data_IF_433021118558
#
_entry.id   IF_433021118558
#
_cell.length_a   1.000
_cell.length_b   1.000
_cell.length_c   1.000
_cell.angle_alpha   90.00
_cell.angle_beta   90.00
_cell.angle_gamma   90.00
#
_symmetry.space_group_name_H-M   'P 1'
#
loop_
_entity.id
_entity.type
_entity.pdbx_description
1 polymer ?
#
# COMPACT_ATOMS: atom_id res chain seq x y z
N UNK A 1 -54.41 -5.32 41.46
CA UNK A 1 -53.82 -7.06 41.90
C UNK A 1 -54.01 -7.60 40.29
N UNK A 2 -52.83 -8.40 39.83
CA UNK A 2 -52.03 -9.52 39.87
C UNK A 2 -52.93 -10.30 38.69
N UNK A 3 -52.42 -10.15 37.22
CA UNK A 3 -51.21 -11.65 37.05
C UNK A 3 -51.75 -12.78 37.76
N UNK A 4 -52.96 -13.03 36.20
CA UNK A 4 -52.28 -14.61 35.70
C UNK A 4 -53.85 -14.84 34.75
N UNK A 5 -53.17 -15.76 33.86
CA UNK A 5 -53.92 -15.95 32.58
C UNK A 5 -53.40 -15.03 31.53
N UNK A 6 -52.11 -15.20 30.75
CA UNK A 6 -51.34 -15.98 30.62
C UNK A 6 -51.76 -17.18 29.50
N UNK A 7 -51.43 -17.72 28.72
CA UNK A 7 -51.46 -19.16 28.12
C UNK A 7 -52.73 -19.22 27.57
N UNK A 8 -53.11 -18.57 26.42
CA UNK A 8 -54.04 -19.55 25.08
C UNK A 8 -53.69 -18.84 24.37
N UNK A 9 -52.92 -18.65 22.70
CA UNK A 9 -52.99 -18.75 21.47
C UNK A 9 -51.86 -18.62 20.56
N UNK A 10 -51.05 -19.28 20.91
CA UNK A 10 -49.83 -19.83 19.93
C UNK A 10 -50.10 -21.38 19.88
N UNK A 11 -51.13 -21.70 18.95
CA UNK A 11 -51.06 -23.58 18.15
C UNK A 11 -50.23 -23.37 16.85
N UNK A 12 -48.77 -23.18 17.32
CA UNK A 12 -47.99 -23.73 16.34
C UNK A 12 -48.89 -25.11 15.71
N UNK A 13 -49.49 -24.89 14.42
CA UNK A 13 -49.61 -25.97 14.09
C UNK A 13 -48.29 -26.77 13.11
N UNK A 14 -47.85 -28.00 14.05
CA UNK A 14 -46.70 -28.22 13.15
C UNK A 14 -46.91 -29.18 12.38
N UNK A 15 -46.62 -28.51 10.52
CA UNK A 15 -46.90 -28.83 9.48
C UNK A 15 -45.75 -29.86 9.29
N UNK A 16 -46.19 -31.11 9.39
CA UNK A 16 -45.11 -32.42 9.14
C UNK A 16 -45.41 -32.29 7.56
N UNK A 17 -44.64 -31.34 7.03
CA UNK A 17 -43.91 -31.92 5.75
C UNK A 17 -43.85 -32.99 5.69
N UNK A 18 -44.42 -34.16 5.51
CA UNK A 18 -43.89 -35.57 5.14
C UNK A 18 -43.51 -35.61 3.36
N UNK A 19 -42.23 -36.45 3.68
CA UNK A 19 -41.91 -35.88 1.69
C UNK A 19 -42.61 -36.98 1.36
N UNK A 20 -42.82 -37.18 0.25
CA UNK A 20 -44.10 -37.81 -0.54
C UNK A 20 -43.57 -39.33 -0.89
N UNK A 21 -44.44 -40.29 -0.26
CA UNK A 21 -44.03 -41.23 0.14
C UNK A 21 -44.04 -42.41 -1.75
N UNK A 22 -43.24 -41.64 -2.22
CA UNK A 22 -43.59 -42.72 -4.11
C UNK A 22 -42.43 -41.66 -4.73
N UNK A 23 -41.93 -42.23 -6.21
CA UNK A 23 -41.20 -42.18 -7.18
C UNK A 23 -41.93 -42.06 -8.43
N UNK A 24 -41.16 -40.77 -9.24
CA UNK A 24 -41.44 -40.90 -10.73
C UNK A 24 -41.48 -41.58 -11.63
N UNK A 25 -42.02 -42.29 -12.62
CA UNK A 25 -42.29 -42.93 -13.41
C UNK A 25 -42.48 -41.92 -14.80
N UNK A 26 -41.53 -42.41 -16.28
CA UNK A 26 -42.15 -42.28 -17.49
C UNK A 26 -41.92 -43.38 -18.20
N UNK A 27 -42.82 -43.16 -19.27
CA UNK A 27 -42.59 -44.20 -20.53
C UNK A 27 -42.90 -43.81 -21.49
N UNK A 28 -42.75 -44.64 -22.55
CA UNK A 28 -43.60 -44.15 -24.15
C UNK A 28 -44.22 -45.07 -24.54
N UNK A 29 -45.43 -44.79 -24.63
CA UNK A 29 -46.45 -46.20 -24.80
C UNK A 29 -47.02 -46.12 -26.40
N UNK A 30 -46.77 -47.38 -26.55
CA UNK A 30 -46.49 -47.88 -28.11
C UNK A 30 -47.60 -49.51 -28.15
N UNK A 31 -48.50 -49.35 -29.56
CA UNK A 31 -49.47 -50.66 -29.54
C UNK A 31 -48.90 -51.53 -29.98
N UNK A 32 -49.56 -52.66 -30.36
CA UNK A 32 -48.77 -54.15 -30.74
C UNK A 32 -47.90 -53.88 -31.67
N UNK A 33 -47.91 -52.86 -32.93
CA UNK A 33 -47.40 -52.85 -34.03
C UNK A 33 -46.31 -51.73 -33.68
N UNK A 34 -45.93 -51.47 -32.32
CA UNK A 34 -44.67 -50.79 -32.12
C UNK A 34 -45.13 -48.82 -32.73
N UNK A 35 -46.41 -48.65 -32.86
CA UNK A 35 -46.46 -47.34 -33.06
C UNK A 35 -46.64 -46.69 -31.95
N UNK A 36 -46.29 -44.98 -31.85
CA UNK A 36 -46.56 -44.30 -30.41
C UNK A 36 -48.18 -43.93 -30.32
N UNK A 37 -48.83 -44.08 -29.16
CA UNK A 37 -50.29 -43.29 -28.90
C UNK A 37 -49.76 -41.96 -28.17
N UNK A 38 -50.34 -41.36 -29.40
CA UNK A 38 -50.16 -39.94 -29.54
C UNK A 38 -51.24 -39.25 -28.61
N UNK A 39 -51.42 -38.40 -27.63
CA UNK A 39 -52.63 -37.80 -26.90
C UNK A 39 -53.45 -38.65 -26.60
N UNK A 40 -53.87 -39.60 -25.87
CA UNK A 40 -54.62 -40.42 -26.30
C UNK A 40 -54.22 -40.96 -24.23
N UNK A 41 -54.84 -41.05 -23.45
CA UNK A 41 -56.19 -41.60 -22.54
C UNK A 41 -55.48 -43.00 -22.56
N UNK A 42 -54.63 -43.43 -21.72
CA UNK A 42 -54.15 -45.18 -21.26
C UNK A 42 -54.22 -45.12 -20.18
N UNK A 43 -54.62 -46.68 -19.97
CA UNK A 43 -54.48 -46.63 -18.09
C UNK A 43 -53.48 -47.57 -17.71
N UNK A 44 -52.59 -47.56 -16.58
CA UNK A 44 -51.18 -48.06 -16.66
C UNK A 44 -51.26 -49.01 -14.71
N UNK A 45 -51.30 -50.01 -15.02
CA UNK A 45 -51.04 -51.10 -13.60
C UNK A 45 -49.84 -50.77 -13.30
N UNK A 46 -49.15 -50.93 -12.56
CA UNK A 46 -48.05 -51.03 -11.75
C UNK A 46 -48.13 -51.87 -10.68
N UNK A 47 -47.12 -52.85 -10.49
CA UNK A 47 -46.70 -53.73 -9.20
C UNK A 47 -45.15 -53.92 -8.64
N UNK A 48 -45.44 -53.60 -7.63
CA UNK A 48 -44.41 -54.43 -6.96
C UNK A 48 -44.18 -56.12 -6.66
N UNK A 49 -42.89 -56.81 -7.15
CA UNK A 49 -42.68 -57.89 -7.29
C UNK A 49 -41.49 -57.91 -6.39
N UNK A 50 -41.38 -58.94 -5.03
CA UNK A 50 -40.47 -59.55 -4.26
C UNK A 50 -39.75 -61.06 -4.81
N UNK A 51 -38.27 -60.83 -4.61
CA UNK A 51 -37.26 -61.57 -4.33
C UNK A 51 -37.05 -62.11 -6.54
N UNK A 52 -38.36 -62.26 -7.03
CA UNK A 52 -38.08 -62.47 -8.67
C UNK A 52 -38.91 -61.64 -9.43
N UNK A 53 -38.72 -61.86 -10.37
CA UNK A 53 -39.81 -61.24 -12.18
C UNK A 53 -41.20 -62.34 -12.24
N UNK A 54 -41.45 -62.78 -11.11
CA UNK A 54 -42.14 -63.57 -11.10
C UNK A 54 -42.80 -63.92 -9.44
N UNK A 55 -42.21 -63.24 -8.69
CA UNK A 55 -42.62 -62.97 -7.21
C UNK A 55 -43.59 -62.86 -6.88
N UNK A 56 -44.10 -62.57 -5.45
CA UNK A 56 -45.53 -62.30 -5.25
C UNK A 56 -45.42 -60.63 -5.39
N UNK A 57 -46.62 -60.50 -5.23
CA UNK A 57 -47.03 -59.00 -5.48
C UNK A 57 -47.18 -58.17 -3.97
N UNK A 58 -46.21 -57.90 -3.63
CA UNK A 58 -46.54 -56.86 -2.51
C UNK A 58 -47.25 -55.61 -2.61
N UNK A 59 -47.16 -55.09 -3.74
CA UNK A 59 -47.86 -53.88 -3.85
C UNK A 59 -48.31 -53.73 -5.35
N UNK A 60 -49.56 -52.94 -5.34
CA UNK A 60 -50.58 -52.70 -6.74
C UNK A 60 -51.02 -51.29 -6.46
N UNK A 61 -50.95 -50.42 -7.90
CA UNK A 61 -51.60 -49.47 -7.86
C UNK A 61 -51.96 -49.24 -9.67
N UNK A 62 -53.00 -48.17 -10.22
CA UNK A 62 -53.66 -48.06 -11.07
C UNK A 62 -53.69 -46.29 -10.92
N UNK A 63 -53.45 -46.00 -12.84
CA UNK A 63 -53.38 -44.77 -13.49
C UNK A 63 -54.06 -44.66 -14.37
N UNK A 64 -54.42 -43.44 -14.92
CA UNK A 64 -54.85 -43.15 -15.67
C UNK A 64 -54.63 -41.73 -16.40
N UNK A 65 -53.30 -42.04 -16.72
CA UNK A 65 -52.42 -40.77 -17.57
C UNK A 65 -52.66 -40.43 -19.16
N UNK A 66 -52.30 -39.27 -19.55
CA UNK A 66 -52.54 -38.70 -20.91
C UNK A 66 -51.18 -38.82 -21.71
N UNK A 67 -51.25 -39.68 -22.51
CA UNK A 67 -49.65 -39.39 -23.58
C UNK A 67 -49.59 -38.00 -24.42
N UNK A 68 -48.66 -37.52 -24.60
CA UNK A 68 -48.23 -36.33 -25.43
C UNK A 68 -48.16 -36.73 -26.81
N UNK A 69 -47.71 -35.48 -27.70
CA UNK A 69 -47.57 -36.42 -28.96
C UNK A 69 -46.48 -36.95 -29.70
N UNK A 70 -45.35 -37.44 -28.80
CA UNK A 70 -44.90 -38.56 -28.72
C UNK A 70 -44.94 -39.88 -28.34
N UNK A 71 -46.23 -39.94 -27.64
CA UNK A 71 -46.73 -40.77 -27.10
C UNK A 71 -46.18 -41.00 -25.10
N UNK A 72 -45.57 -40.27 -24.63
CA UNK A 72 -44.51 -40.16 -23.74
C UNK A 72 -45.84 -39.77 -22.73
N UNK A 73 -46.05 -40.85 -21.19
CA UNK A 73 -46.58 -40.15 -20.25
C UNK A 73 -45.86 -40.28 -19.09
N UNK A 74 -46.40 -39.57 -17.97
CA UNK A 74 -45.51 -39.61 -16.53
C UNK A 74 -46.56 -39.76 -15.63
N UNK A 75 -46.12 -40.94 -14.26
CA UNK A 75 -46.84 -40.84 -13.26
C UNK A 75 -45.86 -40.87 -11.94
N UNK A 76 -46.82 -40.73 -10.90
CA UNK A 76 -46.16 -40.93 -9.59
C UNK A 76 -46.02 -42.33 -8.80
N UNK A 77 -45.54 -42.90 -8.49
CA UNK A 77 -45.26 -44.19 -8.08
C UNK A 77 -45.65 -44.42 -6.73
N UNK A 78 -46.66 -44.35 -5.67
CA UNK A 78 -46.91 -44.98 -4.61
C UNK A 78 -48.33 -43.67 -4.66
N UNK A 79 -49.08 -42.87 -5.95
CA UNK A 79 -50.02 -42.09 -5.57
C UNK A 79 -50.82 -42.70 -6.37
N UNK A 80 -51.04 -43.38 -6.90
CA UNK A 80 -52.30 -44.04 -7.81
C UNK A 80 -53.16 -44.76 -7.11
N UNK A 81 -54.30 -45.19 -7.97
CA UNK A 81 -55.52 -45.89 -7.18
C UNK A 81 -54.64 -47.53 -6.65
N UNK A 82 -54.99 -47.68 -5.33
CA UNK A 82 -54.60 -48.77 -4.79
C UNK A 82 -55.20 -49.87 -4.87
N UNK A 83 -54.72 -51.09 -5.61
CA UNK A 83 -55.39 -52.19 -6.19
C UNK A 83 -55.21 -53.22 -4.84
N UNK A 84 -53.89 -53.15 -4.45
CA UNK A 84 -53.34 -54.36 -3.27
C UNK A 84 -52.10 -53.73 -2.78
N UNK A 85 -52.17 -53.96 -0.97
CA UNK A 85 -51.06 -53.59 -0.43
C UNK A 85 -51.30 -52.43 -0.16
N UNK A 86 -49.72 -52.05 0.70
CA UNK A 86 -49.59 -50.45 1.17
C UNK A 86 -48.31 -50.17 1.13
N UNK A 87 -48.31 -49.03 0.09
CA UNK A 87 -46.43 -48.30 0.00
C UNK A 87 -45.91 -48.18 0.64
N UNK A 88 -46.49 -47.31 1.84
CA UNK A 88 -45.78 -47.04 3.32
C UNK A 88 -45.26 -48.26 3.76
N UNK A 89 -45.62 -49.14 3.54
CA UNK A 89 -45.18 -50.72 4.56
C UNK A 89 -43.97 -51.18 4.09
N UNK A 90 -43.79 -51.09 2.73
CA UNK A 90 -42.83 -51.61 1.76
C UNK A 90 -41.32 -52.02 2.36
N UNK A 91 -41.02 -52.47 2.73
CA UNK A 91 -39.44 -52.76 3.25
C UNK A 91 -38.75 -52.94 2.09
N UNK A 92 -38.11 -52.09 1.40
CA UNK A 92 -37.03 -52.01 0.57
C UNK A 92 -35.94 -52.06 0.89
N UNK A 93 -35.72 -52.70 2.15
CA UNK A 93 -34.53 -52.98 2.43
C UNK A 93 -33.75 -54.48 2.79
N UNK A 94 -35.43 -55.71 2.61
CA UNK A 94 -34.92 -56.34 2.84
C UNK A 94 -35.03 -57.72 1.92
N UNK A 95 -35.45 -57.30 0.76
CA UNK A 95 -35.07 -58.41 -0.18
C UNK A 95 -35.10 -57.56 -1.98
N UNK A 96 -35.04 -57.87 -2.97
CA UNK A 96 -34.78 -57.18 -4.58
C UNK A 96 -36.48 -57.24 -4.64
N UNK A 97 -36.61 -55.97 -5.18
CA UNK A 97 -37.94 -55.79 -5.64
C UNK A 97 -37.88 -55.79 -7.39
N UNK A 98 -39.21 -55.98 -7.92
CA UNK A 98 -39.25 -55.82 -9.21
C UNK A 98 -40.29 -54.65 -9.57
N UNK A 99 -40.22 -53.99 -10.86
CA UNK A 99 -41.43 -53.35 -11.07
C UNK A 99 -42.06 -53.88 -12.11
N UNK A 100 -43.35 -54.36 -12.53
CA UNK A 100 -44.32 -55.24 -13.58
C UNK A 100 -45.48 -53.61 -14.19
N UNK A 101 -45.43 -53.40 -15.40
CA UNK A 101 -46.12 -52.37 -16.00
C UNK A 101 -47.01 -53.28 -16.90
N UNK A 102 -48.12 -53.48 -16.69
CA UNK A 102 -48.95 -53.47 -17.50
C UNK A 102 -49.96 -52.44 -18.01
N UNK A 103 -50.39 -52.43 -19.28
CA UNK A 103 -50.93 -51.19 -19.88
C UNK A 103 -52.32 -51.37 -20.71
N UNK A 104 -53.38 -50.95 -20.32
CA UNK A 104 -54.83 -50.62 -21.46
C UNK A 104 -54.50 -49.62 -22.47
N UNK A 105 -54.33 -50.26 -23.41
CA UNK A 105 -54.60 -49.02 -24.48
C UNK A 105 -55.55 -47.83 -25.12
N UNK A 106 -56.54 -48.66 -23.96
CA UNK A 106 -57.89 -47.54 -24.39
C UNK A 106 -58.42 -47.36 -23.24
N UNK A 107 -57.59 -47.46 -21.76
CA UNK A 107 -57.84 -46.50 -20.80
C UNK A 107 -59.15 -47.23 -19.91
N UNK A 108 -59.23 -48.66 -20.04
CA UNK A 108 -60.29 -49.53 -19.32
C UNK A 108 -58.94 -50.32 -18.01
N UNK A 109 -59.46 -51.71 -17.57
CA UNK A 109 -59.23 -52.73 -16.99
C UNK A 109 -59.00 -53.74 -17.94
N UNK A 110 -58.01 -53.72 -18.72
CA UNK A 110 -57.51 -54.76 -19.43
C UNK A 110 -56.14 -54.68 -19.81
N UNK A 111 -55.85 -55.18 -18.76
CA UNK A 111 -54.07 -54.86 -18.98
C UNK A 111 -53.29 -56.08 -19.82
N UNK A 112 -52.53 -55.87 -20.55
CA UNK A 112 -51.29 -56.77 -21.16
C UNK A 112 -49.93 -56.45 -20.51
N UNK A 113 -49.37 -57.25 -19.71
CA UNK A 113 -47.80 -57.00 -19.17
C UNK A 113 -46.89 -56.58 -20.58
N UNK A 114 -46.44 -55.32 -20.22
CA UNK A 114 -45.50 -54.29 -20.87
C UNK A 114 -43.87 -54.87 -20.80
N UNK A 115 -43.80 -54.47 -19.34
CA UNK A 115 -42.59 -55.17 -18.86
C UNK A 115 -42.49 -55.42 -17.37
N UNK A 116 -41.00 -56.28 -16.98
CA UNK A 116 -41.01 -56.31 -15.35
C UNK A 116 -39.62 -56.48 -15.14
N UNK A 117 -38.95 -55.11 -14.59
CA UNK A 117 -37.73 -54.89 -14.31
C UNK A 117 -37.07 -54.98 -12.93
N UNK A 118 -36.05 -55.31 -12.84
CA UNK A 118 -35.69 -54.83 -11.26
C UNK A 118 -35.08 -53.53 -10.89
N UNK A 119 -35.44 -53.37 -9.62
CA UNK A 119 -35.73 -51.82 -9.09
C UNK A 119 -34.36 -51.94 -8.67
N UNK A 120 -33.76 -51.10 -9.37
CA UNK A 120 -31.64 -51.01 -8.72
C UNK A 120 -31.82 -49.78 -7.60
N UNK A 121 -30.72 -49.62 -6.36
CA UNK A 121 -30.63 -48.14 -6.46
C UNK A 121 -30.21 -47.56 -7.07
N UNK A 122 -30.57 -45.90 -6.98
CA UNK A 122 -30.28 -44.68 -7.54
C UNK A 122 -28.74 -44.02 -6.83
N UNK A 123 -27.81 -43.56 -7.28
CA UNK A 123 -26.33 -43.34 -6.97
C UNK A 123 -26.26 -42.43 -5.36
N UNK A 124 -27.31 -41.47 -5.50
CA UNK A 124 -27.70 -41.05 -4.45
C UNK A 124 -27.98 -41.41 -3.11
N UNK A 125 -28.76 -42.90 -3.20
CA UNK A 125 -29.11 -43.91 -2.36
C UNK A 125 -28.08 -44.59 -1.72
N UNK A 126 -27.06 -44.99 -3.12
CA UNK A 126 -26.02 -45.61 -2.06
C UNK A 126 -25.05 -45.32 -1.46
N UNK A 127 -25.07 -43.96 -1.77
CA UNK A 127 -24.53 -42.90 -0.50
C UNK A 127 -24.91 -42.80 0.62
N UNK A 128 -26.12 -42.32 0.96
CA UNK A 128 -27.09 -42.64 2.27
C UNK A 128 -26.48 -43.77 2.77
N UNK A 129 -26.61 -45.19 2.17
CA UNK A 129 -25.92 -46.35 2.76
C UNK A 129 -24.96 -46.55 3.49
N UNK A 130 -24.08 -45.90 2.91
CA UNK A 130 -22.65 -45.10 3.29
C UNK A 130 -22.50 -44.52 4.71
N UNK A 131 -23.42 -43.69 4.89
CA UNK A 131 -24.13 -42.64 5.68
C UNK A 131 -24.27 -43.54 6.91
N UNK A 132 -25.24 -44.43 6.98
CA UNK A 132 -25.97 -45.33 7.86
C UNK A 132 -25.02 -45.84 8.47
N UNK A 133 -23.48 -46.30 7.65
CA UNK A 133 -22.71 -47.13 8.98
C UNK A 133 -21.69 -47.02 9.06
N UNK A 134 -21.71 -45.51 9.96
CA UNK A 134 -20.95 -45.42 10.82
C UNK A 134 -20.79 -46.20 12.00
N UNK A 135 -20.39 -47.29 12.23
CA UNK A 135 -20.51 -48.30 13.39
C UNK A 135 -18.93 -48.73 13.25
N UNK A 136 -18.14 -47.96 12.70
CA UNK A 136 -16.49 -48.15 12.60
C UNK A 136 -15.81 -46.38 13.69
N UNK A 137 -16.64 -45.99 14.06
CA UNK A 137 -15.72 -44.90 15.05
C UNK A 137 -16.27 -45.33 16.79
N UNK A 138 -15.79 -46.79 17.22
CA UNK A 138 -15.56 -46.57 18.48
C UNK A 138 -14.66 -45.45 18.72
N UNK A 139 -15.25 -44.49 19.32
CA UNK A 139 -14.57 -44.20 20.21
C UNK A 139 -13.72 -44.90 21.22
N UNK A 140 -12.41 -45.19 22.11
CA UNK A 140 -12.04 -45.49 22.90
C UNK A 140 -12.68 -44.93 24.31
N UNK A 141 -13.28 -44.21 24.54
CA UNK A 141 -13.87 -43.54 26.01
C UNK A 141 -14.79 -42.76 25.51
N UNK A 142 -16.09 -43.17 25.96
CA UNK A 142 -17.32 -42.73 25.64
C UNK A 142 -17.87 -41.90 26.33
N UNK A 143 -17.10 -40.69 27.65
CA UNK A 143 -17.56 -39.48 28.00
C UNK A 143 -16.76 -38.49 27.32
N UNK A 144 -18.09 -37.79 27.21
CA UNK A 144 -18.21 -36.65 26.01
C UNK A 144 -17.75 -35.47 26.93
N UNK A 145 -17.57 -35.73 28.42
CA UNK A 145 -17.36 -34.99 29.14
C UNK A 145 -15.95 -34.42 29.58
N UNK A 146 -14.73 -35.01 29.31
CA UNK A 146 -13.33 -35.07 29.56
C UNK A 146 -12.63 -34.83 28.86
N UNK A 147 -13.00 -34.60 26.98
CA UNK A 147 -12.57 -33.67 25.94
C UNK A 147 -13.49 -32.04 26.68
N UNK A 148 -13.86 -31.52 27.27
CA UNK A 148 -14.39 -30.30 27.89
C UNK A 148 -13.61 -30.18 28.87
N UNK A 149 -12.64 -28.73 28.11
CA UNK A 149 -11.38 -28.20 28.58
C UNK A 149 -11.91 -27.18 28.95
N UNK A 150 -12.25 -26.12 29.91
CA UNK A 150 -11.96 -24.53 29.96
C UNK A 150 -10.68 -23.90 29.99
N UNK A 151 -10.47 -22.90 28.64
CA UNK A 151 -9.40 -21.96 28.60
C UNK A 151 -9.39 -21.22 29.46
N UNK A 152 -8.51 -21.13 30.21
CA UNK A 152 -8.14 -20.18 30.94
C UNK A 152 -6.86 -18.94 30.78
N UNK A 153 -6.99 -17.71 30.81
CA UNK A 153 -6.23 -16.74 30.66
C UNK A 153 -5.36 -16.53 31.78
N UNK A 154 -4.32 -16.60 32.47
CA UNK A 154 -3.72 -15.72 33.55
C UNK A 154 -2.65 -14.74 33.00
N UNK A 155 -2.54 -13.15 33.01
CA UNK A 155 -1.17 -13.03 32.72
C UNK A 155 -0.74 -13.56 31.37
N UNK A 156 0.01 -13.66 31.25
CA UNK A 156 0.95 -14.21 29.90
C UNK A 156 0.72 -16.08 29.40
N UNK A 157 0.10 -16.75 30.53
CA UNK A 157 -0.15 -18.33 30.65
C UNK A 157 -1.93 -19.11 30.17
N UNK A 158 -2.03 -19.04 28.97
CA UNK A 158 -3.08 -19.92 28.36
C UNK A 158 -2.59 -21.32 28.59
N UNK A 159 -3.71 -21.79 30.16
CA UNK A 159 -4.09 -22.54 30.30
C UNK A 159 -5.04 -23.42 30.05
N UNK A 160 -5.44 -24.71 29.96
CA UNK A 160 -6.43 -25.80 29.86
C UNK A 160 -6.80 -26.30 31.39
N UNK A 161 -8.27 -26.65 31.61
CA UNK A 161 -8.18 -27.07 33.27
C UNK A 161 -7.78 -28.69 32.95
N UNK A 162 -7.31 -29.47 32.58
CA UNK A 162 -6.61 -30.58 32.99
C UNK A 162 -5.28 -30.50 32.63
N UNK A 163 -4.58 -29.44 32.96
CA UNK A 163 -3.43 -28.61 32.82
C UNK A 163 -2.51 -28.64 31.68
N UNK A 164 -1.35 -28.87 31.77
CA UNK A 164 -0.43 -28.08 30.22
C UNK A 164 -0.99 -26.87 30.82
N UNK A 165 -0.16 -25.43 30.28
CA UNK A 165 -0.05 -24.64 29.94
C UNK A 165 1.02 -24.40 28.60
N UNK A 166 0.43 -23.16 27.58
CA UNK A 166 1.18 -22.26 27.37
C UNK A 166 2.33 -21.05 27.54
N UNK A 167 2.83 -20.52 27.71
CA UNK A 167 3.49 -19.25 28.00
C UNK A 167 3.12 -18.74 26.50
N UNK A 168 1.59 -17.85 26.50
CA UNK A 168 1.96 -17.27 24.93
C UNK A 168 2.79 -16.11 25.29
N UNK A 169 4.19 -16.08 24.91
CA UNK A 169 5.44 -15.74 24.83
C UNK A 169 4.81 -14.27 23.94
N UNK A 170 4.05 -13.14 25.14
CA UNK A 170 4.05 -11.65 24.89
C UNK A 170 5.17 -11.68 25.15
N UNK A 171 6.14 -11.77 24.42
CA UNK A 171 6.97 -10.63 24.15
C UNK A 171 5.99 -9.31 23.65
N UNK A 172 6.04 -8.57 24.67
CA UNK A 172 5.27 -7.26 24.39
C UNK A 172 5.48 -6.69 22.59
N UNK A 173 5.96 -7.29 21.79
CA UNK A 173 6.16 -7.23 20.46
C UNK A 173 4.86 -7.46 19.83
N UNK A 174 3.91 -6.57 19.26
CA UNK A 174 3.70 -7.35 17.77
C UNK A 174 4.53 -7.75 17.29
N UNK A 175 4.54 -8.95 16.55
CA UNK A 175 4.91 -9.98 15.68
C UNK A 175 5.52 -9.31 14.67
N UNK A 176 5.63 -8.00 14.10
CA UNK A 176 6.11 -6.94 13.45
C UNK A 176 6.00 -5.47 14.18
N UNK A 177 6.28 -5.23 14.96
CA UNK A 177 5.78 -4.14 16.06
C UNK A 177 4.19 -2.96 15.30
N UNK A 178 4.21 -2.05 15.83
CA UNK A 178 2.96 -1.00 15.11
C UNK A 178 3.32 -0.32 14.14
N UNK A 179 2.44 0.08 12.99
CA UNK A 179 2.48 0.96 11.89
C UNK A 179 3.50 2.18 12.90
N UNK A 180 2.94 2.82 13.39
CA UNK A 180 3.39 3.96 14.18
C UNK A 180 4.25 3.86 15.88
N UNK A 181 5.35 4.36 15.66
CA UNK A 181 5.97 4.32 16.99
C UNK A 181 6.17 5.78 17.06
N UNK A 182 5.39 6.15 18.76
CA UNK A 182 5.20 7.97 18.70
C UNK A 182 6.00 7.97 20.31
N UNK A 183 6.81 8.63 20.34
CA UNK A 183 7.63 9.19 21.29
C UNK A 183 6.99 10.52 21.48
N UNK A 184 6.25 11.20 22.70
CA UNK A 184 5.88 12.63 23.12
C UNK A 184 5.58 12.97 24.30
N UNK A 185 5.67 14.05 24.84
CA UNK A 185 4.80 14.45 26.44
C UNK A 185 6.24 14.39 27.14
N UNK A 186 6.00 14.17 28.46
CA UNK A 186 7.27 13.93 29.38
C UNK A 186 7.55 12.89 29.19
N UNK A 187 7.47 11.71 28.51
CA UNK A 187 8.74 10.76 28.46
C UNK A 187 10.25 11.04 28.49
N UNK A 188 10.42 10.08 29.79
CA UNK A 188 11.72 9.53 29.78
C UNK A 188 12.39 8.96 29.11
N UNK A 189 14.10 9.35 29.01
CA UNK A 189 15.12 8.09 28.31
C UNK A 189 14.31 6.86 28.22
N UNK A 190 14.27 5.87 29.49
CA UNK A 190 14.01 5.03 30.12
C UNK A 190 12.50 4.60 29.31
N UNK A 191 11.19 5.07 29.85
CA UNK A 191 10.15 5.74 28.91
C UNK A 191 9.92 5.14 27.47
N UNK A 192 10.72 5.85 26.75
CA UNK A 192 10.96 5.76 25.52
C UNK A 192 11.90 4.52 24.59
N UNK A 193 12.87 3.99 25.62
CA UNK A 193 13.62 2.70 25.79
C UNK A 193 12.29 1.19 25.90
N UNK A 194 11.42 1.79 26.80
CA UNK A 194 10.04 0.67 26.90
C UNK A 194 9.13 0.37 25.79
N UNK A 195 8.79 1.93 25.14
CA UNK A 195 8.04 2.11 24.09
C UNK A 195 8.58 1.62 22.51
N UNK A 196 9.54 1.69 22.56
CA UNK A 196 10.55 0.91 21.52
C UNK A 196 10.46 -0.51 21.66
N UNK A 197 10.78 -0.73 22.56
CA UNK A 197 10.87 -2.58 22.68
C UNK A 197 9.33 -3.07 22.64
N UNK A 198 8.52 -2.33 22.80
CA UNK A 198 6.86 -2.79 22.92
C UNK A 198 6.64 -3.06 21.30
N UNK A 199 6.69 -1.63 20.53
CA UNK A 199 6.04 -0.58 20.01
C UNK A 199 6.65 -1.33 18.17
N UNK A 200 8.13 -1.07 18.35
CA UNK A 200 8.86 -0.97 17.36
C UNK A 200 8.63 -2.64 17.36
N UNK A 201 9.39 -2.97 15.29
CA UNK A 201 8.96 -3.65 14.29
C UNK A 201 9.00 -3.83 12.88
N UNK A 202 9.01 -4.97 12.29
CA UNK A 202 8.98 -4.92 10.97
C UNK A 202 7.90 -4.03 10.01
N UNK A 203 7.05 -3.91 10.99
CA UNK A 203 5.93 -3.08 10.45
C UNK A 203 5.54 -1.60 10.56
N UNK A 204 7.12 -1.00 11.24
CA UNK A 204 6.71 -0.02 11.42
C UNK A 204 7.54 0.86 10.57
N UNK A 205 6.39 1.83 9.95
CA UNK A 205 6.78 2.49 8.99
C UNK A 205 6.76 3.97 9.23
N UNK A 206 6.09 4.71 10.69
CA UNK A 206 6.62 5.80 10.72
C UNK A 206 6.81 5.71 12.18
N UNK A 207 7.97 6.90 12.33
CA UNK A 207 8.13 6.97 13.59
C UNK A 207 8.27 8.60 14.10
N UNK A 208 7.44 8.90 15.23
CA UNK A 208 7.36 10.70 15.77
C UNK A 208 8.26 10.55 16.69
N UNK A 209 9.04 11.39 17.07
CA UNK A 209 9.78 11.91 18.37
C UNK A 209 9.23 13.28 18.74
N UNK A 210 8.18 14.14 18.94
CA UNK A 210 7.19 15.26 19.00
C UNK A 210 7.03 15.44 20.41
N UNK A 211 7.44 16.54 20.80
CA UNK A 211 7.08 17.67 22.07
C UNK A 211 7.77 16.71 23.25
N UNK A 212 8.69 16.46 23.57
CA UNK A 212 9.06 15.42 24.63
C UNK A 212 9.56 16.64 25.49
N UNK A 213 9.62 16.29 26.70
CA UNK A 213 9.79 17.58 27.67
C UNK A 213 11.39 17.24 28.02
N UNK A 214 11.13 15.83 28.78
CA UNK A 214 12.21 14.93 29.77
C UNK A 214 13.49 14.07 28.68
N UNK A 215 12.84 13.76 28.11
CA UNK A 215 13.69 13.01 26.83
C UNK A 215 15.01 13.65 26.02
N UNK A 216 15.83 13.17 26.27
CA UNK A 216 17.96 13.59 25.94
C UNK A 216 18.25 12.67 24.93
N UNK A 217 17.97 11.07 24.55
CA UNK A 217 18.32 10.38 24.09
C UNK A 217 17.44 9.63 23.49
N UNK A 218 17.64 9.11 21.99
CA UNK A 218 17.07 7.83 21.63
C UNK A 218 17.59 7.08 20.83
N UNK A 219 17.60 5.91 20.85
CA UNK A 219 18.40 5.06 19.93
C UNK A 219 17.56 3.66 19.03
N UNK A 220 17.51 3.90 17.84
CA UNK A 220 16.38 3.98 16.85
C UNK A 220 17.73 3.32 15.38
N UNK A 221 18.87 2.76 16.00
CA UNK A 221 20.11 2.13 15.05
C UNK A 221 19.48 0.75 14.76
N UNK A 222 18.52 -0.20 14.91
CA UNK A 222 17.71 -0.65 14.40
C UNK A 222 16.86 -0.42 13.58
N UNK A 223 16.78 0.12 13.21
CA UNK A 223 15.66 1.37 12.12
C UNK A 223 16.39 0.68 10.77
N UNK A 224 15.93 0.48 9.62
CA UNK A 224 16.48 0.48 8.21
C UNK A 224 15.36 1.20 7.30
N UNK A 225 14.42 1.18 7.41
CA UNK A 225 13.58 1.78 6.39
C UNK A 225 12.26 2.60 6.93
N UNK A 226 11.71 3.29 6.91
CA UNK A 226 11.01 4.45 7.13
C UNK A 226 9.93 4.90 5.94
N UNK A 227 8.27 4.73 6.19
CA UNK A 227 7.67 5.75 5.19
C UNK A 227 7.87 7.56 5.78
N UNK A 228 8.00 7.61 6.47
CA UNK A 228 7.99 8.83 7.24
C UNK A 228 9.05 9.14 8.89
N UNK A 229 9.54 10.21 8.99
CA UNK A 229 10.30 10.77 9.81
C UNK A 229 10.05 11.67 10.60
N UNK A 230 9.12 12.18 11.63
CA UNK A 230 9.37 13.54 12.10
C UNK A 230 9.95 13.28 13.76
N UNK A 231 10.95 14.11 13.71
CA UNK A 231 11.53 14.70 15.07
C UNK A 231 11.54 16.23 15.25
N UNK A 232 10.28 16.45 16.32
CA UNK A 232 10.06 17.70 16.39
C UNK A 232 9.77 18.02 18.08
N UNK A 233 10.08 19.21 17.94
CA UNK A 233 9.56 20.11 18.94
C UNK A 233 10.40 19.59 20.19
N UNK A 234 11.45 18.73 20.46
CA UNK A 234 11.92 18.00 21.59
C UNK A 234 12.56 19.12 22.05
N UNK A 235 12.62 19.54 23.63
CA UNK A 235 13.13 20.73 24.35
C UNK A 235 14.56 20.51 24.75
N UNK A 236 14.81 18.81 25.25
CA UNK A 236 15.74 18.35 25.68
C UNK A 236 16.40 17.54 24.60
N UNK A 237 16.10 17.18 23.92
CA UNK A 237 16.45 15.73 23.02
C UNK A 237 18.00 16.27 22.88
N UNK A 238 19.11 15.44 22.87
CA UNK A 238 20.26 15.76 22.24
C UNK A 238 21.10 15.24 21.31
N UNK A 239 20.76 13.50 21.40
CA UNK A 239 21.34 13.11 19.92
C UNK A 239 20.07 12.08 20.00
N UNK A 240 20.09 11.47 18.68
CA UNK A 240 19.16 10.28 17.94
C UNK A 240 19.81 9.70 17.10
N UNK A 241 20.13 8.08 17.68
CA UNK A 241 20.74 7.34 16.52
C UNK A 241 19.97 6.86 15.65
N UNK A 242 19.89 6.92 14.36
CA UNK A 242 19.85 6.23 13.28
C UNK A 242 20.46 5.72 12.16
N UNK A 243 21.69 5.06 12.92
CA UNK A 243 22.82 5.18 11.93
C UNK A 243 22.91 3.18 11.16
N UNK A 244 21.58 2.69 11.39
CA UNK A 244 20.57 1.89 10.65
C UNK A 244 20.15 2.46 9.65
N UNK A 245 19.69 3.28 9.52
CA UNK A 245 18.42 3.90 8.47
C UNK A 245 19.24 3.87 7.17
N UNK A 246 18.09 3.13 6.30
CA UNK A 246 18.80 3.34 4.59
C UNK A 246 17.93 4.05 3.69
N UNK A 247 16.63 4.15 4.26
CA UNK A 247 15.95 4.75 3.16
C UNK A 247 14.51 5.25 3.68
N UNK A 248 13.95 6.61 3.19
CA UNK A 248 12.92 6.86 3.91
C UNK A 248 11.61 7.27 2.22
N UNK A 249 10.79 6.60 2.78
CA UNK A 249 10.04 7.02 1.67
C UNK A 249 9.34 7.66 1.35
N UNK A 250 9.08 8.74 1.96
CA UNK A 250 7.76 10.08 2.18
C UNK A 250 9.14 11.18 2.66
N UNK A 251 8.32 11.48 3.76
CA UNK A 251 9.41 13.11 4.22
C UNK A 251 10.07 12.69 5.57
N UNK A 252 11.21 13.42 5.61
CA UNK A 252 11.90 13.46 6.52
C UNK A 252 12.18 14.43 7.40
N UNK A 253 11.36 15.25 8.60
CA UNK A 253 11.17 16.38 9.26
C UNK A 253 12.08 16.01 10.86
N UNK A 254 13.01 17.63 10.70
CA UNK A 254 13.79 17.57 12.19
C UNK A 254 13.59 19.05 12.19
N UNK A 255 12.45 19.29 13.07
CA UNK A 255 12.39 21.02 13.37
C UNK A 255 12.46 21.48 14.97
N UNK A 256 12.55 22.74 15.42
CA UNK A 256 12.39 22.65 16.96
C UNK A 256 13.33 21.81 17.78
N UNK A 257 14.43 21.81 17.30
CA UNK A 257 15.19 20.56 18.19
C UNK A 257 16.52 21.78 18.75
N UNK A 258 16.18 22.64 19.33
CA UNK A 258 17.27 23.19 19.50
C UNK A 258 18.50 23.00 20.66
N UNK A 259 17.97 21.57 21.18
CA UNK A 259 19.04 21.31 21.98
C UNK A 259 20.33 19.92 20.96
N UNK A 260 19.66 19.98 20.22
CA UNK A 260 19.53 18.07 19.47
C UNK A 260 21.09 18.90 18.62
N UNK A 261 22.50 18.48 19.04
CA UNK A 261 23.81 18.31 18.85
C UNK A 261 24.26 17.52 18.07
N UNK A 262 23.43 15.82 18.27
CA UNK A 262 24.31 15.37 16.79
C UNK A 262 22.91 14.48 16.32
N UNK A 263 22.48 14.08 15.47
CA UNK A 263 21.78 13.21 14.69
C UNK A 263 23.01 11.97 14.08
N UNK A 264 22.48 10.51 13.78
CA UNK A 264 23.55 9.50 13.31
C UNK A 264 22.64 9.66 12.02
N UNK A 265 23.61 9.38 10.98
CA UNK A 265 22.52 9.04 9.33
C UNK A 265 23.59 8.44 8.44
N UNK A 266 24.72 7.67 9.25
CA UNK A 266 26.01 7.36 8.39
C UNK A 266 25.19 5.93 7.52
N UNK A 267 24.07 5.64 7.43
CA UNK A 267 23.92 4.60 6.31
C UNK A 267 22.75 5.10 4.87
N UNK A 268 22.08 6.59 5.35
CA UNK A 268 21.05 6.87 4.65
C UNK A 268 21.51 6.96 2.91
N UNK A 269 20.69 6.23 2.70
CA UNK A 269 21.28 6.50 1.03
C UNK A 269 20.14 7.05 0.33
N UNK A 270 19.06 6.82 0.37
CA UNK A 270 17.76 7.38 -0.60
C UNK A 270 16.41 7.92 0.24
N UNK A 271 16.33 9.05 -0.28
CA UNK A 271 14.81 10.03 0.44
C UNK A 271 13.84 10.29 -1.01
N UNK A 272 12.82 9.32 -0.84
CA UNK A 272 11.43 9.98 -2.03
C UNK A 272 10.96 10.67 -1.42
N UNK A 273 10.72 11.09 -0.93
CA UNK A 273 9.98 12.49 -0.37
C UNK A 273 11.35 13.60 0.04
N UNK A 274 10.24 14.82 0.40
CA UNK A 274 11.41 16.19 1.23
C UNK A 274 12.62 15.41 2.62
N UNK A 275 13.78 16.46 2.49
CA UNK A 275 14.25 16.42 3.89
C UNK A 275 14.54 17.74 4.14
N UNK A 276 14.23 17.71 5.51
CA UNK A 276 13.81 18.90 6.17
C UNK A 276 14.94 19.18 7.02
N UNK A 277 15.65 19.92 7.79
CA UNK A 277 16.13 20.16 9.08
C UNK A 277 15.96 21.67 9.57
N UNK A 278 15.55 21.94 10.16
CA UNK A 278 14.72 23.29 10.43
C UNK A 278 15.09 23.89 11.96
N UNK A 279 15.43 25.30 12.37
CA UNK A 279 15.58 25.19 14.21
C UNK A 279 16.58 24.67 15.02
N UNK A 280 17.33 23.78 14.78
CA UNK A 280 18.05 22.92 15.61
C UNK A 280 19.42 23.14 16.20
N UNK A 281 19.94 22.58 17.09
CA UNK A 281 21.20 22.59 17.81
C UNK A 281 22.42 21.88 16.70
N UNK A 282 22.20 21.44 16.09
CA UNK A 282 23.03 20.12 15.10
C UNK A 282 24.87 21.12 14.80
N UNK A 283 25.61 20.52 15.26
CA UNK A 283 27.26 21.04 14.87
C UNK A 283 27.67 20.31 13.62
N UNK A 284 26.83 18.77 13.14
CA UNK A 284 27.89 18.51 11.87
C UNK A 284 26.23 17.33 11.15
N UNK A 285 26.52 17.65 10.30
CA UNK A 285 25.26 16.84 9.75
C UNK A 285 26.24 16.00 8.96
N UNK A 286 26.22 14.41 8.54
CA UNK A 286 26.88 13.44 7.96
C UNK A 286 25.70 12.79 7.39
N UNK A 287 25.75 13.15 5.85
CA UNK A 287 24.83 12.81 5.12
C UNK A 287 25.55 11.99 3.82
N UNK A 288 27.01 11.48 4.03
CA UNK A 288 28.15 11.52 2.88
C UNK A 288 27.52 9.63 2.07
N UNK A 289 26.48 9.47 2.70
CA UNK A 289 26.28 8.09 1.88
C UNK A 289 24.48 8.09 0.87
N UNK A 290 23.98 9.19 1.09
CA UNK A 290 22.60 10.11 0.44
C UNK A 290 23.30 10.15 -1.00
N UNK A 291 22.36 9.37 -1.98
CA UNK A 291 23.02 9.52 -3.12
C UNK A 291 21.54 10.20 -3.67
N UNK A 292 20.63 10.30 -3.52
CA UNK A 292 19.07 10.95 -4.48
C UNK A 292 18.00 11.34 -3.29
N UNK A 293 17.30 12.36 -3.30
CA UNK A 293 16.62 13.38 -2.77
C UNK A 293 15.77 13.23 -3.86
N UNK A 294 13.94 12.60 -4.09
CA UNK A 294 13.14 12.54 -4.70
C UNK A 294 11.99 14.26 -4.91
N UNK A 295 12.67 14.77 -3.21
CA UNK A 295 11.50 15.68 -3.25
C UNK A 295 12.28 16.89 -2.94
N UNK A 296 12.27 17.98 -2.26
CA UNK A 296 13.04 19.00 -1.39
C UNK A 296 14.16 18.83 -0.67
N UNK A 297 15.01 19.44 -0.72
CA UNK A 297 16.13 19.36 0.70
C UNK A 297 16.03 20.96 1.51
N UNK A 298 15.56 21.00 2.51
CA UNK A 298 14.89 22.75 2.87
C UNK A 298 15.69 22.50 4.62
N UNK A 299 16.91 23.21 4.56
CA UNK A 299 17.56 23.14 5.86
C UNK A 299 17.93 25.01 5.91
N UNK A 300 16.99 25.11 7.11
CA UNK A 300 16.92 26.71 7.50
C UNK A 300 17.50 27.06 9.19
N UNK A 301 17.88 27.92 9.32
CA UNK A 301 17.98 28.31 10.53
C UNK A 301 19.23 27.44 11.96
N UNK A 302 19.79 26.76 11.02
CA UNK A 302 21.22 25.69 11.59
C UNK A 302 22.04 26.57 11.64
N UNK A 303 22.28 27.70 12.88
CA UNK A 303 23.41 28.37 12.97
C UNK A 303 24.47 28.06 13.88
N UNK A 304 24.43 26.73 14.53
CA UNK A 304 25.67 26.06 15.51
C UNK A 304 26.00 25.23 13.95
N UNK A 305 25.38 24.82 12.82
CA UNK A 305 26.56 23.77 11.75
C UNK A 305 27.11 24.27 11.31
N UNK A 306 28.15 23.63 11.20
CA UNK A 306 29.62 23.61 11.09
C UNK A 306 30.00 23.16 10.05
N UNK A 307 29.74 21.55 9.51
CA UNK A 307 29.32 20.87 8.87
C UNK A 307 28.70 19.94 8.44
N UNK A 308 28.54 20.07 6.37
CA UNK A 308 27.29 19.24 5.97
C UNK A 308 28.16 19.01 4.99
N UNK A 309 28.14 17.07 5.16
CA UNK A 309 28.61 16.26 3.81
C UNK A 309 27.55 15.52 3.45
N UNK A 310 27.40 15.67 2.04
CA UNK A 310 26.51 15.30 1.06
C UNK A 310 27.14 14.66 -0.33
N UNK A 311 28.55 14.21 -0.13
CA UNK A 311 29.58 13.88 -1.00
C UNK A 311 29.02 13.32 -1.97
N UNK A 312 28.41 12.15 -2.04
CA UNK A 312 27.14 11.02 -2.81
C UNK A 312 26.04 11.49 -3.30
N UNK A 313 25.76 12.75 -3.19
CA UNK A 313 24.09 13.06 -3.36
C UNK A 313 24.33 13.43 -4.80
N UNK A 314 23.82 12.98 -5.77
CA UNK A 314 23.60 12.53 -7.22
C UNK A 314 22.24 13.77 -7.88
N UNK A 315 21.44 13.67 -7.01
CA UNK A 315 20.42 14.48 -7.39
C UNK A 315 19.26 15.06 -6.59
N UNK A 316 18.34 15.90 -6.97
CA UNK A 316 17.29 16.42 -6.37
C UNK A 316 16.53 16.73 -6.74
N UNK A 317 15.50 16.27 -6.20
CA UNK A 317 13.75 16.34 -7.47
C UNK A 317 13.23 17.97 -7.30
N UNK A 318 13.07 17.89 -6.06
CA UNK A 318 12.77 19.59 -5.47
C UNK A 318 13.80 20.23 -5.80
N UNK A 319 13.31 21.88 -4.99
CA UNK A 319 14.12 22.51 -4.64
C UNK A 319 15.40 21.95 -3.97
N UNK A 320 16.87 22.53 -3.65
CA UNK A 320 17.65 22.71 -3.26
C UNK A 320 17.84 24.45 -2.25
N UNK A 321 17.21 24.09 -1.35
CA UNK A 321 17.82 25.52 -0.16
C UNK A 321 18.48 25.08 1.01
N UNK A 322 19.04 26.41 1.18
CA UNK A 322 20.01 25.93 2.61
C UNK A 322 20.30 28.00 2.88
N UNK A 323 19.64 28.02 4.10
CA UNK A 323 19.26 29.56 4.69
C UNK A 323 19.84 29.68 5.91
N UNK A 324 20.40 30.66 6.07
CA UNK A 324 20.37 31.34 7.74
C UNK A 324 21.49 30.03 8.54
N UNK A 325 22.73 29.70 8.01
CA UNK A 325 23.27 28.60 8.73
C UNK A 325 24.70 29.25 8.59
N UNK A 326 24.59 30.44 9.34
CA UNK A 326 26.31 31.04 9.13
C UNK A 326 27.57 31.01 10.29
N UNK A 327 27.08 29.61 10.45
CA UNK A 327 28.54 28.87 10.88
C UNK A 327 28.53 27.75 10.09
N UNK A 328 28.17 27.69 9.06
CA UNK A 328 28.53 26.53 7.99
C UNK A 328 29.70 26.93 6.89
N UNK A 329 31.07 26.29 7.29
CA UNK A 329 31.89 26.69 6.64
C UNK A 329 32.80 25.37 5.98
N UNK A 330 32.35 24.29 5.78
CA UNK A 330 31.97 22.96 5.56
C UNK A 330 31.48 22.86 5.12
N UNK A 331 31.32 22.36 3.61
CA UNK A 331 30.26 21.85 2.64
C UNK A 331 30.46 21.04 1.58
N UNK A 332 30.27 19.72 1.50
CA UNK A 332 30.11 19.30 0.53
C UNK A 332 29.26 18.57 -0.49
N UNK A 333 29.07 18.64 -1.54
CA UNK A 333 28.36 18.09 -2.72
C UNK A 333 28.96 17.84 -4.05
N UNK A 334 29.87 17.03 -4.00
CA UNK A 334 30.69 16.79 -5.19
C UNK A 334 30.55 15.97 -6.68
N UNK A 335 29.36 15.18 -6.06
CA UNK A 335 28.18 14.46 -7.11
C UNK A 335 27.24 14.86 -7.52
N UNK A 336 26.60 16.67 -6.97
CA UNK A 336 25.32 16.71 -7.67
C UNK A 336 25.57 17.31 -8.96
N UNK A 337 24.48 16.64 -9.37
CA UNK A 337 24.59 16.66 -11.20
C UNK A 337 23.55 17.17 -11.71
N UNK A 338 21.97 17.38 -10.66
CA UNK A 338 21.02 18.39 -11.10
C UNK A 338 20.23 18.50 -9.92
N UNK A 339 19.58 19.40 -10.03
CA UNK A 339 18.45 20.23 -8.91
C UNK A 339 17.21 20.48 -10.09
N UNK A 340 16.14 19.59 -10.07
CA UNK A 340 14.73 19.72 -10.77
C UNK A 340 14.55 21.13 -11.09
N UNK A 341 13.97 22.11 -9.56
CA UNK A 341 13.33 22.91 -9.50
C UNK A 341 14.89 23.42 -9.22
N UNK A 342 14.35 24.42 -8.18
CA UNK A 342 15.38 25.80 -7.43
C UNK A 342 16.78 25.69 -6.84
N UNK A 343 17.61 25.96 -6.48
CA UNK A 343 18.93 26.11 -5.80
C UNK A 343 18.78 27.54 -5.61
N UNK A 344 18.38 27.64 -4.47
CA UNK A 344 18.52 28.81 -3.18
C UNK A 344 20.04 28.63 -2.26
N UNK A 345 20.92 29.35 -1.56
CA UNK A 345 21.37 29.91 -0.72
C UNK A 345 21.56 31.23 -0.04
N UNK A 346 21.48 31.40 1.09
CA UNK A 346 21.50 32.04 1.65
C UNK A 346 21.74 33.02 2.90
N UNK A 347 22.28 33.94 3.46
CA UNK A 347 22.76 33.69 4.94
C UNK A 347 23.61 32.71 5.53
N UNK A 348 24.61 32.12 4.27
CA UNK A 348 25.69 31.38 4.93
C UNK A 348 26.55 31.56 5.55
N UNK A 349 27.79 30.46 6.26
CA UNK A 349 28.63 31.26 6.30
C UNK A 349 30.36 30.76 5.46
N UNK A 350 29.88 30.25 4.05
CA UNK A 350 30.78 29.48 3.57
C UNK A 350 31.56 30.74 2.86
N UNK A 351 32.75 30.54 2.68
CA UNK A 351 33.73 31.21 1.79
C UNK A 351 34.11 30.91 0.36
N UNK A 352 33.68 29.76 0.08
CA UNK A 352 34.15 29.13 -1.76
C UNK A 352 32.27 28.10 -1.63
N UNK A 353 31.63 28.60 -2.71
CA UNK A 353 30.75 27.51 -2.95
C UNK A 353 31.46 26.75 -4.15
N UNK A 354 31.32 25.53 -4.55
CA UNK A 354 32.09 24.17 -5.58
C UNK A 354 30.92 23.31 -5.97
N UNK A 355 30.73 23.41 -6.67
CA UNK A 355 29.97 22.42 -7.51
C UNK A 355 30.21 21.75 -8.87
N UNK A 356 30.93 20.60 -8.41
CA UNK A 356 32.11 20.48 -9.84
C UNK A 356 31.33 19.92 -11.00
N UNK A 357 29.98 19.29 -10.38
CA UNK A 357 29.29 18.37 -11.38
C UNK A 357 27.88 18.74 -11.80
N UNK A 358 27.58 19.76 -11.15
CA UNK A 358 26.13 20.31 -11.30
C UNK A 358 26.19 20.85 -12.74
N UNK A 359 24.98 20.19 -13.43
CA UNK A 359 24.90 20.41 -15.11
C UNK A 359 23.63 21.05 -14.74
N UNK A 360 22.41 20.73 -14.30
CA UNK A 360 21.18 21.30 -14.55
C UNK A 360 20.73 21.60 -13.49
N UNK A 361 19.86 23.01 -13.27
CA UNK A 361 18.98 23.57 -12.37
C UNK A 361 17.37 23.63 -13.07
N UNK A 362 16.14 23.12 -12.91
CA UNK A 362 15.01 23.66 -13.25
C UNK A 362 14.60 24.71 -13.39
N UNK A 363 14.62 25.68 -12.30
CA UNK A 363 14.08 26.73 -12.38
C UNK A 363 15.09 28.12 -12.22
N UNK A 364 15.13 28.17 -10.81
CA UNK A 364 16.03 29.51 -10.57
C UNK A 364 17.07 29.42 -9.58
N UNK A 365 18.33 29.96 -9.78
CA UNK A 365 19.49 29.61 -9.15
C UNK A 365 19.93 31.08 -8.29
N UNK A 366 19.84 30.76 -6.81
CA UNK A 366 19.34 32.26 -5.76
C UNK A 366 21.01 32.12 -5.17
N UNK A 367 21.61 32.90 -4.61
CA UNK A 367 22.55 33.17 -3.78
C UNK A 367 22.83 34.62 -3.43
N UNK A 368 22.09 35.26 -1.93
CA UNK A 368 22.50 36.15 -1.48
C UNK A 368 22.71 36.38 -0.13
N UNK A 369 22.93 37.38 -0.12
CA UNK A 369 23.39 38.14 1.40
C UNK A 369 24.45 37.17 2.55
N UNK A 370 25.37 36.22 1.81
CA UNK A 370 26.46 35.85 2.30
C UNK A 370 27.51 36.62 2.59
N UNK A 371 27.87 37.16 3.61
CA UNK A 371 28.84 37.83 3.84
C UNK A 371 30.08 37.16 3.65
N UNK A 372 30.20 36.29 4.07
CA UNK A 372 32.24 35.63 3.47
C UNK A 372 32.22 34.83 2.50
N UNK A 373 31.20 34.83 1.50
CA UNK A 373 31.40 34.11 0.19
C UNK A 373 32.34 34.81 -0.91
N UNK A 374 33.68 34.41 -0.75
CA UNK A 374 34.57 34.79 -1.87
C UNK A 374 34.53 34.52 -3.39
N UNK A 375 33.96 32.79 -3.66
CA UNK A 375 33.71 32.17 -4.74
C UNK A 375 32.76 31.37 -4.92
N UNK A 376 32.24 31.51 -5.81
CA UNK A 376 31.12 30.52 -6.78
C UNK A 376 31.93 29.41 -7.71
N UNK A 377 32.15 28.55 -7.82
CA UNK A 377 32.39 27.72 -8.95
C UNK A 377 31.59 26.84 -9.56
N UNK A 378 30.67 26.54 -10.74
CA UNK A 378 29.73 26.15 -11.20
C UNK A 378 30.41 25.35 -12.74
N UNK A 379 31.72 24.64 -13.06
CA UNK A 379 31.96 24.50 -14.20
C UNK A 379 31.92 23.72 -15.08
N UNK A 380 30.47 23.22 -14.51
CA UNK A 380 29.94 22.10 -15.22
C UNK A 380 28.34 22.53 -15.92
N UNK A 381 27.85 23.98 -15.17
CA UNK A 381 27.06 23.68 -15.17
C UNK A 381 26.37 24.49 -16.82
N UNK A 382 25.66 23.33 -17.60
CA UNK A 382 25.42 23.69 -18.87
C UNK A 382 23.61 24.31 -18.36
N UNK A 383 22.71 24.24 -18.32
CA UNK A 383 21.28 24.91 -18.07
C UNK A 383 20.79 25.09 -17.03
N UNK A 384 19.94 26.53 -16.82
CA UNK A 384 18.96 26.63 -16.05
C UNK A 384 17.34 26.88 -17.07
N UNK A 385 16.66 25.93 -16.79
CA UNK A 385 15.60 25.51 -17.10
C UNK A 385 14.08 26.06 -16.83
N UNK A 386 13.08 26.48 -17.23
CA UNK A 386 12.61 27.40 -16.83
C UNK A 386 12.04 28.87 -16.47
N UNK A 387 13.70 29.33 -16.76
CA UNK A 387 14.08 30.70 -15.23
C UNK A 387 13.11 31.43 -15.55
N UNK A 388 12.60 31.90 -14.69
CA UNK A 388 12.44 33.91 -14.43
C UNK A 388 14.01 34.43 -14.05
N UNK A 389 14.44 33.36 -13.20
CA UNK A 389 16.38 34.32 -12.85
C UNK A 389 17.07 33.38 -12.66
N UNK A 390 18.97 34.23 -12.80
CA UNK A 390 20.11 34.08 -12.39
C UNK A 390 20.04 34.96 -11.21
N UNK A 391 19.93 35.25 -9.85
CA UNK A 391 19.87 36.20 -8.71
C UNK A 391 21.59 36.00 -8.29
N UNK A 392 22.86 36.65 -8.03
CA UNK A 392 23.46 36.70 -7.05
C UNK A 392 23.59 38.46 -6.69
N UNK A 393 23.22 38.19 -5.36
CA UNK A 393 23.23 39.86 -4.63
C UNK A 393 23.27 40.08 -3.47
N UNK A 394 23.89 41.10 -2.80
CA UNK A 394 24.38 41.15 -1.64
C UNK A 394 25.50 40.16 -0.56
N UNK A 395 26.21 39.53 -1.27
CA UNK A 395 27.60 39.13 -1.40
C UNK A 395 28.54 39.80 -1.15
N UNK A 396 29.28 40.78 -0.06
CA UNK A 396 29.83 42.01 -0.27
C UNK A 396 31.43 41.66 -0.21
N UNK A 397 32.32 40.46 -0.18
CA UNK A 397 33.43 39.99 -0.76
C UNK A 397 33.30 38.91 -1.79
N UNK A 398 32.75 38.52 -2.40
CA UNK A 398 32.44 38.03 -3.74
C UNK A 398 32.94 38.59 -4.96
N UNK A 399 34.51 38.13 -5.18
CA UNK A 399 35.34 38.11 -6.13
C UNK A 399 35.42 37.48 -7.62
N UNK A 400 34.89 36.27 -7.24
CA UNK A 400 35.12 35.30 -8.51
C UNK A 400 33.70 34.42 -8.71
N UNK A 401 33.10 34.56 -9.65
CA UNK A 401 32.00 33.24 -10.29
C UNK A 401 32.56 32.68 -11.41
N UNK A 402 32.49 31.50 -11.71
CA UNK A 402 32.74 30.65 -12.47
C UNK A 402 31.42 29.85 -12.94
N UNK A 403 30.83 29.76 -14.09
CA UNK A 403 29.77 29.28 -14.75
C UNK A 403 30.03 29.00 -16.62
N UNK A 404 30.10 27.72 -16.83
CA UNK A 404 30.12 27.87 -17.73
C UNK A 404 28.77 28.27 -18.83
N UNK A 405 27.82 28.28 -18.30
CA UNK A 405 26.10 28.17 -18.60
C UNK A 405 25.98 28.85 -19.98
N UNK A 406 25.77 28.11 -20.99
CA UNK A 406 25.36 28.41 -22.59
C UNK A 406 23.89 28.16 -22.85
N UNK A 407 22.88 27.60 -22.39
CA UNK A 407 21.58 27.57 -22.14
C UNK A 407 20.99 28.17 -21.31
N UNK A 408 19.54 29.12 -22.03
CA UNK A 408 18.71 29.31 -20.97
C UNK A 408 17.19 29.58 -21.70
N UNK A 409 16.54 28.65 -21.46
CA UNK A 409 14.75 28.83 -21.50
C UNK A 409 14.25 29.73 -21.07
N UNK A 410 14.07 31.12 -21.35
CA UNK A 410 13.08 31.58 -20.87
C UNK A 410 12.57 32.73 -21.47
N UNK A 411 11.34 32.83 -21.58
CA UNK A 411 10.54 34.14 -22.13
C UNK A 411 10.91 35.56 -21.09
N UNK A 412 11.16 36.67 -20.99
CA UNK A 412 11.79 37.27 -19.83
C UNK A 412 13.06 37.21 -19.13
N UNK A 413 13.56 36.59 -19.17
CA UNK A 413 15.19 35.96 -18.31
C UNK A 413 15.57 37.37 -18.31
N UNK A 414 15.54 36.83 -16.47
CA UNK A 414 16.60 38.01 -15.54
C UNK A 414 18.05 37.56 -14.86
N UNK A 415 18.76 38.43 -15.12
CA UNK A 415 20.10 37.45 -14.71
C UNK A 415 20.88 39.02 -13.63
N UNK A 416 20.92 38.63 -12.08
CA UNK A 416 20.85 40.07 -11.35
C UNK A 416 22.56 39.33 -10.84
N UNK A 417 23.56 40.46 -11.17
CA UNK A 417 24.72 40.26 -10.11
C UNK A 417 25.17 40.98 -9.55
N UNK A 418 24.59 41.81 -8.38
CA UNK A 418 23.99 43.27 -8.09
C UNK A 418 25.06 43.14 -6.44
N UNK A 419 25.48 44.84 -6.12
CA UNK A 419 25.81 44.22 -4.76
C UNK A 419 26.90 43.66 -3.93
N UNK A 420 27.61 42.87 -5.11
CA UNK A 420 28.52 41.98 -4.83
C UNK A 420 30.60 42.89 -4.88
N UNK A 421 31.42 42.22 -4.71
CA UNK A 421 32.80 42.54 -5.18
C UNK A 421 33.21 42.20 -6.39
N UNK A 422 32.87 42.11 -7.62
CA UNK A 422 33.03 41.43 -8.51
C UNK A 422 34.31 42.51 -9.13
N UNK A 423 35.49 41.90 -9.74
CA UNK A 423 36.59 43.38 -10.10
C UNK A 423 35.67 43.14 -11.82
N UNK A 424 36.35 44.11 -12.36
CA UNK A 424 35.73 44.39 -14.03
C UNK A 424 36.46 43.19 -14.66
N UNK A 425 37.82 42.51 -14.54
CA UNK A 425 38.01 41.47 -14.63
C UNK A 425 36.67 40.10 -14.70
N UNK A 426 35.95 39.86 -13.65
CA UNK A 426 35.09 38.87 -13.61
C UNK A 426 33.75 39.24 -13.99
N UNK A 427 33.47 40.42 -14.35
CA UNK A 427 32.75 41.50 -14.98
C UNK A 427 32.66 41.30 -16.90
N UNK A 428 34.29 40.99 -17.31
CA UNK A 428 34.08 41.02 -18.55
C UNK A 428 34.02 39.37 -18.82
N UNK A 429 34.45 38.50 -17.97
CA UNK A 429 34.18 37.46 -18.15
C UNK A 429 32.60 36.82 -18.16
N UNK A 430 32.11 37.20 -17.10
CA UNK A 430 30.44 37.20 -17.30
C UNK A 430 29.77 37.28 -18.59
N UNK A 431 30.19 38.60 -18.98
CA UNK A 431 29.64 39.44 -20.06
C UNK A 431 30.32 38.51 -21.77
N UNK A 432 31.61 38.02 -21.71
CA UNK A 432 31.77 37.00 -22.74
C UNK A 432 31.14 36.18 -22.62
N UNK A 433 30.64 35.21 -21.58
CA UNK A 433 30.16 33.68 -21.27
C UNK A 433 28.40 34.08 -22.16
N UNK A 434 27.86 35.44 -21.67
CA UNK A 434 26.51 35.58 -21.95
C UNK A 434 26.53 35.75 -23.40
N UNK A 435 27.51 35.93 -24.49
CA UNK A 435 27.39 36.61 -25.31
C UNK A 435 27.83 35.23 -26.46
N UNK A 436 27.75 34.21 -26.07
CA UNK A 436 27.95 33.05 -26.77
C UNK A 436 26.66 32.21 -26.52
N UNK A 437 25.63 32.48 -25.48
CA UNK A 437 24.33 31.87 -25.44
C UNK A 437 23.53 31.66 -26.88
N UNK A 438 23.09 30.79 -27.37
CA UNK A 438 22.37 30.27 -28.75
C UNK A 438 21.55 29.33 -28.24
N UNK A 439 20.24 29.57 -28.40
CA UNK A 439 19.52 30.80 -29.66
C UNK A 439 19.54 31.81 -28.65
N UNK A 440 19.73 33.36 -28.70
CA UNK A 440 19.67 34.09 -27.63
C UNK A 440 18.04 33.89 -27.21
N UNK A 441 18.15 34.36 -25.38
CA UNK A 441 16.98 34.68 -25.10
C UNK A 441 16.03 35.26 -25.73
N UNK A 442 14.56 35.88 -25.45
CA UNK A 442 13.37 36.70 -25.76
C UNK A 442 13.46 37.49 -24.51
N UNK A 443 13.71 38.55 -24.83
CA UNK A 443 13.26 40.09 -23.98
C UNK A 443 14.59 39.98 -22.31
N UNK A 444 15.67 39.23 -22.47
CA UNK A 444 16.60 39.24 -22.04
C UNK A 444 17.11 40.28 -20.75
N UNK A 445 17.14 40.74 -19.66
CA UNK A 445 17.72 41.78 -18.82
C UNK A 445 19.05 41.31 -17.99
N UNK A 446 20.10 42.27 -18.07
CA UNK A 446 21.18 41.64 -17.02
C UNK A 446 21.54 42.80 -16.73
N UNK A 447 22.01 42.64 -15.12
CA UNK A 447 22.28 43.92 -14.52
C UNK A 447 23.16 43.46 -13.19
N UNK A 448 24.35 43.73 -14.04
CA UNK A 448 25.80 43.70 -12.74
C UNK A 448 26.46 44.81 -12.54
N UNK A 449 25.96 45.22 -11.46
CA UNK A 449 26.01 46.70 -10.81
C UNK A 449 26.25 46.85 -8.97
N UNK A 450 26.36 47.97 -8.78
CA UNK A 450 26.91 48.22 -7.30
C UNK A 450 27.80 47.45 -6.36
N UNK A 451 28.52 47.13 -7.57
CA UNK A 451 30.09 46.56 -7.05
C UNK A 451 30.77 47.63 -6.07
N UNK A 452 31.50 46.81 -5.47
CA UNK A 452 32.06 47.20 -4.43
C UNK A 452 33.59 46.86 -3.92
N UNK A 453 34.13 47.55 -4.65
CA UNK A 453 34.53 48.26 -5.13
C UNK A 453 33.88 48.51 -6.75
N UNK A 454 33.57 50.02 -7.57
CA UNK A 454 32.80 49.61 -8.33
C UNK A 454 34.22 49.06 -9.83
N UNK A 455 33.15 48.54 -10.80
CA UNK A 455 33.47 47.48 -11.37
C UNK A 455 33.24 47.70 -13.02
N UNK A 456 33.40 49.14 -13.75
CA UNK A 456 32.78 49.02 -15.22
C UNK A 456 33.50 48.13 -15.79
N UNK A 457 32.50 47.75 -16.84
CA UNK A 457 33.17 46.57 -18.01
C UNK A 457 34.36 47.27 -18.87
N UNK A 458 35.39 46.84 -19.17
CA UNK A 458 36.81 47.78 -19.78
C UNK A 458 37.32 46.48 -21.15
N UNK A 459 37.52 46.97 -22.23
CA UNK A 459 38.75 46.69 -23.19
C UNK A 459 37.38 45.76 -24.23
N UNK A 460 37.16 44.49 -24.17
CA UNK A 460 36.46 43.34 -24.86
C UNK A 460 35.14 43.27 -23.86
N UNK A 461 34.86 43.52 -22.55
CA UNK A 461 33.92 43.63 -21.99
C UNK A 461 33.08 44.63 -22.79
N UNK A 462 33.50 45.93 -22.71
CA UNK A 462 32.81 47.26 -23.45
C UNK A 462 32.10 46.54 -24.97
N UNK A 463 32.85 45.62 -25.55
CA UNK A 463 32.28 44.90 -27.04
C UNK A 463 31.42 44.12 -26.74
N UNK A 464 31.54 43.31 -25.54
CA UNK A 464 30.64 42.71 -25.21
C UNK A 464 29.04 42.39 -24.77
N UNK A 465 29.31 43.64 -23.80
CA UNK A 465 28.32 44.23 -23.90
C UNK A 465 27.60 45.29 -24.74
N UNK A 466 28.26 45.79 -25.80
CA UNK A 466 27.32 46.37 -26.44
C UNK A 466 26.51 45.19 -28.08
N UNK A 467 27.61 44.05 -27.97
CA UNK A 467 26.43 42.87 -29.09
C UNK A 467 25.64 42.28 -28.28
N UNK A 468 25.61 42.19 -26.64
CA UNK A 468 23.94 41.80 -26.15
C UNK A 468 23.15 42.73 -26.47
N UNK A 469 23.32 44.21 -25.94
CA UNK A 469 22.33 45.14 -26.46
C UNK A 469 21.40 44.72 -27.99
N UNK A 470 22.78 44.68 -29.06
CA UNK A 470 22.33 44.47 -30.14
C UNK A 470 21.82 43.41 -30.67
N UNK A 471 22.08 42.49 -29.36
CA UNK A 471 21.12 41.12 -29.89
C UNK A 471 19.72 41.58 -28.83
N UNK A 472 19.39 42.10 -28.24
CA UNK A 472 17.63 42.25 -27.68
C UNK A 472 17.92 42.53 -26.32
N UNK A 473 19.53 42.17 -25.93
CA UNK A 473 19.36 42.44 -23.77
C UNK A 473 19.15 44.02 -23.45
N UNK A 474 18.14 44.02 -22.42
CA UNK A 474 18.62 45.28 -21.64
C UNK A 474 19.75 45.05 -20.71
N UNK A 475 20.44 45.43 -20.78
CA UNK A 475 21.66 45.79 -19.86
C UNK A 475 22.61 47.13 -19.22
N UNK A 476 22.85 46.75 -17.75
CA UNK A 476 23.09 47.66 -16.83
C UNK A 476 24.36 47.20 -16.31
N UNK A 477 25.55 48.17 -16.35
CA UNK A 477 26.24 47.75 -15.07
C UNK A 477 27.21 48.71 -14.82
N UNK A 478 27.96 48.90 -13.92
CA UNK A 478 28.69 50.11 -13.13
C UNK A 478 29.20 50.71 -14.20
#
# INVERSE_FOLDING_TARGET
>A
MKKLLLSLLLISTFAFGQAPEGFNYQGVARDANGDILKNKSIAIKISLLQTTVTGTIVYSETHNPATNDYGVFSLEVGSGTVGSGDFSTVDWGADKYFIRIEMDINGGTNFDVISTTQLLSVPYALYAKEAGNSTTSSDADSDSTNELQTLSISNDTLSISDGNSVILTNTGTSVGGKSFLVLSGGITDADALALINSDFGENTQVVRIINTTELTSVDLSNITELVELDISGNSNLQSVDLSGLTSVHQSFYVFNNYNLTSISLSSLETINGDITFKESGLTSLNLSNLVTIIGDLDMRNLDNLISLDMTKLTSIGGDFLISKCSKLSTFTATSLNSVLSSFSLQYVGLTTLDFPSLQTIGYSFEIFNDSSLVSINLPQLDSISNTQAFYIYYNPVLTSITHPVTYLYSTDMVYYVINNALPSTQVNSILATLVAISPAPTNPSLYIEGQNPSAPPTGQGITDKTTLISNGWTVTTD
#
